data_IF_913736690455
#
_entry.id   IF_913736690455
#
_cell.length_a   1.000
_cell.length_b   1.000
_cell.length_c   1.000
_cell.angle_alpha   90.00
_cell.angle_beta   90.00
_cell.angle_gamma   90.00
#
_symmetry.space_group_name_H-M   'P 1'
#
loop_
_entity.id
_entity.type
_entity.pdbx_description
1 polymer ?
#
# COMPACT_ATOMS: atom_id res chain seq x y z
N UNK A 1 -26.54 -30.46 -42.83
CA UNK A 1 -24.82 -30.41 -42.36
C UNK A 1 -24.54 -28.94 -42.64
N UNK A 2 -25.06 -28.18 -43.54
CA UNK A 2 -24.80 -26.93 -44.15
C UNK A 2 -25.11 -25.85 -42.68
N UNK A 3 -26.71 -26.36 -42.06
CA UNK A 3 -27.41 -25.58 -41.09
C UNK A 3 -26.34 -25.91 -39.68
N UNK A 4 -25.95 -27.04 -39.37
CA UNK A 4 -24.85 -27.14 -38.25
C UNK A 4 -23.58 -26.42 -38.24
N UNK A 5 -23.43 -26.04 -39.45
CA UNK A 5 -21.83 -25.02 -39.72
C UNK A 5 -21.82 -23.36 -39.59
N UNK A 6 -23.37 -23.22 -39.63
CA UNK A 6 -23.73 -21.33 -39.51
C UNK A 6 -23.83 -21.48 -37.94
N UNK A 7 -24.58 -22.23 -37.35
CA UNK A 7 -24.73 -22.39 -36.02
C UNK A 7 -23.84 -22.16 -35.26
N UNK A 8 -22.43 -22.77 -35.57
CA UNK A 8 -21.16 -23.04 -34.72
C UNK A 8 -20.36 -21.78 -35.40
N UNK A 9 -20.64 -21.23 -36.36
CA UNK A 9 -19.96 -20.21 -36.82
C UNK A 9 -20.93 -18.65 -35.79
N UNK A 10 -21.81 -18.23 -35.67
CA UNK A 10 -22.77 -17.63 -35.16
C UNK A 10 -22.36 -17.72 -33.32
N UNK A 11 -22.29 -19.20 -33.13
CA UNK A 11 -21.91 -19.45 -31.63
C UNK A 11 -20.36 -18.84 -31.34
N UNK A 12 -19.69 -18.84 -32.55
CA UNK A 12 -17.69 -18.80 -32.54
C UNK A 12 -17.87 -16.96 -32.01
N UNK A 13 -18.84 -16.51 -33.14
CA UNK A 13 -18.77 -15.07 -32.84
C UNK A 13 -18.97 -14.39 -31.78
N UNK A 14 -20.36 -15.24 -31.17
CA UNK A 14 -20.76 -14.57 -29.75
C UNK A 14 -19.58 -14.84 -28.79
N UNK A 15 -19.19 -15.82 -28.81
CA UNK A 15 -18.21 -16.18 -27.95
C UNK A 15 -17.18 -15.06 -27.92
N UNK A 16 -16.33 -14.92 -29.46
CA UNK A 16 -14.96 -13.90 -29.63
C UNK A 16 -15.51 -12.85 -28.62
N UNK A 17 -16.53 -12.24 -29.05
CA UNK A 17 -17.35 -11.00 -28.63
C UNK A 17 -17.11 -10.71 -26.81
N UNK A 18 -17.86 -11.44 -26.53
CA UNK A 18 -17.64 -11.87 -24.90
C UNK A 18 -16.43 -11.82 -24.41
N UNK A 19 -15.43 -12.92 -24.79
CA UNK A 19 -13.95 -12.96 -25.05
C UNK A 19 -13.38 -11.33 -25.14
N UNK A 20 -13.88 -10.70 -25.85
CA UNK A 20 -13.10 -9.14 -26.00
C UNK A 20 -13.68 -8.54 -24.52
N UNK A 21 -14.52 -7.96 -24.55
CA UNK A 21 -15.58 -7.93 -23.49
C UNK A 21 -14.60 -8.06 -22.19
N UNK A 22 -13.91 -9.39 -21.67
CA UNK A 22 -13.84 -9.91 -20.79
C UNK A 22 -12.43 -9.05 -20.68
N UNK A 23 -11.50 -9.27 -21.83
CA UNK A 23 -10.25 -8.69 -22.41
C UNK A 23 -10.21 -7.45 -21.87
N UNK A 24 -11.36 -6.60 -22.21
CA UNK A 24 -10.76 -4.69 -22.21
C UNK A 24 -11.17 -4.88 -20.64
N UNK A 25 -12.19 -5.66 -19.78
CA UNK A 25 -12.31 -5.32 -18.45
C UNK A 25 -10.67 -5.56 -17.54
N UNK A 26 -10.26 -6.68 -18.03
CA UNK A 26 -9.11 -7.45 -17.45
C UNK A 26 -7.81 -6.15 -17.57
N UNK A 27 -7.83 -5.40 -18.62
CA UNK A 27 -6.85 -4.11 -18.93
C UNK A 27 -6.89 -3.28 -18.33
N UNK A 28 -8.28 -2.37 -18.02
CA UNK A 28 -9.17 -1.66 -17.24
C UNK A 28 -8.39 -1.72 -16.28
N UNK A 29 -8.89 -3.22 -15.82
CA UNK A 29 -8.72 -3.77 -13.74
C UNK A 29 -7.17 -3.38 -13.89
N UNK A 30 -6.47 -3.95 -14.84
CA UNK A 30 -4.59 -3.83 -14.74
C UNK A 30 -4.13 -2.95 -13.96
N UNK A 31 -4.56 -1.80 -15.27
CA UNK A 31 -3.92 -0.49 -15.04
C UNK A 31 -4.88 0.78 -14.18
N UNK A 32 -5.51 0.28 -13.45
CA UNK A 32 -6.52 1.02 -12.16
C UNK A 32 -5.81 0.10 -10.96
N UNK A 33 -6.04 -1.20 -10.83
CA UNK A 33 -5.10 -1.65 -9.92
C UNK A 33 -3.51 -1.44 -9.52
N UNK A 34 -2.70 -1.42 -10.76
CA UNK A 34 -1.48 -1.18 -11.07
C UNK A 34 -1.38 0.43 -10.49
N UNK A 35 -2.23 1.57 -10.71
CA UNK A 35 -1.99 2.70 -10.58
C UNK A 35 -2.27 2.60 -8.41
N UNK A 36 -3.16 1.89 -7.67
CA UNK A 36 -3.29 2.19 -6.78
C UNK A 36 -1.95 1.01 -5.81
N UNK A 37 -1.64 0.12 -6.21
CA UNK A 37 -0.25 -0.76 -6.21
C UNK A 37 1.10 0.26 -5.83
N UNK A 38 0.60 1.24 -6.73
CA UNK A 38 2.10 1.70 -7.00
C UNK A 38 1.97 3.18 -5.61
N UNK A 39 0.97 3.75 -5.52
CA UNK A 39 0.39 4.74 -4.68
C UNK A 39 1.07 3.74 -3.50
N UNK A 40 0.42 2.74 -3.30
CA UNK A 40 0.15 2.27 -1.66
C UNK A 40 2.40 2.17 -1.61
N UNK A 41 2.61 1.54 -2.78
CA UNK A 41 4.22 1.52 -2.78
C UNK A 41 4.88 2.70 -2.74
N UNK A 42 4.63 3.82 -3.09
CA UNK A 42 5.22 5.63 -2.85
C UNK A 42 4.65 5.52 -1.42
N UNK A 43 3.19 5.50 -0.86
CA UNK A 43 2.60 6.27 0.48
C UNK A 43 3.82 4.69 1.64
N UNK A 44 3.83 3.74 1.82
CA UNK A 44 4.63 2.77 2.24
C UNK A 44 6.26 3.47 2.35
N UNK A 45 6.62 3.65 1.64
CA UNK A 45 8.37 4.13 1.11
C UNK A 45 8.50 5.66 1.61
N UNK A 46 7.41 6.77 2.05
CA UNK A 46 7.22 7.87 2.24
C UNK A 46 7.11 7.96 4.28
N UNK A 47 6.28 6.73 4.21
CA UNK A 47 6.17 6.21 5.65
C UNK A 47 7.11 5.51 5.86
N UNK A 48 7.73 4.94 5.56
CA UNK A 48 9.60 4.43 6.37
C UNK A 48 10.39 5.19 6.04
N UNK A 49 10.42 6.16 5.61
CA UNK A 49 11.53 7.03 5.86
C UNK A 49 11.01 8.37 6.57
N UNK A 50 9.58 8.34 7.03
CA UNK A 50 9.54 9.12 8.26
C UNK A 50 9.49 8.65 9.56
N UNK A 51 9.55 7.13 9.41
CA UNK A 51 9.99 6.58 10.52
C UNK A 51 11.78 6.68 10.76
N UNK A 52 12.03 6.31 10.06
CA UNK A 52 13.75 6.82 10.26
C UNK A 52 14.14 7.82 10.42
N UNK A 53 13.65 8.94 9.82
CA UNK A 53 13.50 10.61 10.90
C UNK A 53 13.25 10.47 12.46
N UNK A 54 12.03 9.86 12.47
CA UNK A 54 11.51 9.87 14.19
C UNK A 54 12.76 9.02 14.95
N UNK A 55 13.04 7.85 14.22
CA UNK A 55 14.67 6.99 15.08
C UNK A 55 15.46 8.26 15.01
N UNK A 56 16.39 8.86 13.27
CA UNK A 56 16.99 9.82 13.76
C UNK A 56 17.34 10.91 14.73
N UNK A 57 16.01 11.18 14.94
CA UNK A 57 15.42 12.57 16.00
C UNK A 57 15.63 11.34 17.26
N UNK A 58 14.88 10.82 17.63
CA UNK A 58 14.95 10.05 18.83
C UNK A 58 16.83 9.67 19.60
N UNK A 59 17.05 9.24 18.50
CA UNK A 59 18.72 8.93 19.01
C UNK A 59 19.96 10.36 19.34
N UNK A 60 19.43 11.16 18.46
CA UNK A 60 19.81 12.23 19.05
C UNK A 60 19.03 12.94 19.96
N UNK A 61 17.97 12.93 20.70
CA UNK A 61 17.22 13.12 21.68
C UNK A 61 17.65 12.05 22.96
N UNK A 62 17.50 11.05 22.94
CA UNK A 62 18.60 10.04 23.85
C UNK A 62 20.04 10.50 24.31
N UNK A 63 20.80 10.88 23.18
CA UNK A 63 22.21 11.62 23.10
C UNK A 63 22.14 12.62 24.26
N UNK A 64 21.55 13.36 24.17
CA UNK A 64 21.14 14.88 24.89
C UNK A 64 20.91 14.32 26.31
N UNK A 65 19.73 13.90 26.70
CA UNK A 65 19.45 12.92 27.80
C UNK A 65 20.50 12.68 28.45
N UNK A 66 21.41 11.45 28.44
CA UNK A 66 22.55 10.69 28.44
C UNK A 66 23.42 12.00 28.83
N UNK A 67 23.87 13.10 27.60
CA UNK A 67 24.68 14.05 28.02
C UNK A 67 24.09 15.07 29.60
N UNK A 68 22.88 15.43 29.86
CA UNK A 68 22.31 15.59 31.19
C UNK A 68 22.54 15.38 31.88
N UNK A 69 22.44 13.60 32.10
CA UNK A 69 22.68 12.82 33.18
C UNK A 69 23.89 13.17 33.45
N UNK A 70 25.00 12.95 32.68
CA UNK A 70 26.53 12.81 32.59
C UNK A 70 27.19 14.44 33.51
N UNK A 71 26.22 15.42 32.74
CA UNK A 71 26.67 16.59 33.58
C UNK A 71 25.70 16.92 35.18
N UNK A 72 24.88 16.48 34.96
CA UNK A 72 24.02 16.42 36.77
C UNK A 72 24.90 15.45 37.51
N UNK A 73 25.28 14.26 37.12
CA UNK A 73 26.32 13.59 38.10
C UNK A 73 27.68 14.50 38.74
N UNK A 74 28.07 14.92 37.67
CA UNK A 74 29.21 16.03 37.55
C UNK A 74 28.95 17.05 38.32
N UNK A 75 27.90 17.56 38.33
CA UNK A 75 27.04 18.56 39.74
C UNK A 75 27.54 18.27 40.99
N UNK A 76 26.74 16.82 41.44
CA UNK A 76 26.52 16.85 42.38
C UNK A 76 27.42 16.44 42.77
N UNK A 77 28.92 16.04 42.22
CA UNK A 77 29.95 15.46 42.82
C UNK A 77 30.82 16.89 43.06
N UNK A 78 30.78 17.99 42.07
CA UNK A 78 31.53 19.16 42.56
C UNK A 78 31.07 19.33 44.21
N UNK A 79 32.37 20.03 44.75
CA UNK A 79 31.95 20.93 46.11
C UNK A 79 30.84 22.25 45.64
N UNK A 80 30.17 22.24 46.98
CA UNK A 80 28.85 22.97 46.86
C UNK A 80 29.09 24.98 47.04
N UNK A 81 30.90 25.32 47.04
CA UNK A 81 31.19 26.66 46.79
C UNK A 81 32.08 26.95 45.63
N UNK A 82 31.76 25.62 44.34
CA UNK A 82 32.71 25.92 43.41
C UNK A 82 32.36 26.97 42.56
N UNK A 83 32.52 28.19 41.42
CA UNK A 83 31.76 28.52 41.27
C UNK A 83 31.67 27.77 39.40
N UNK A 84 32.54 26.55 38.83
CA UNK A 84 31.76 26.34 37.57
C UNK A 84 30.42 25.39 38.11
N UNK A 85 30.21 25.94 38.94
CA UNK A 85 28.19 24.93 39.27
C UNK A 85 27.13 25.70 38.43
N UNK A 86 27.23 26.71 38.31
CA UNK A 86 26.46 28.01 37.72
C UNK A 86 26.31 27.60 35.85
N UNK A 87 28.03 27.47 35.09
CA UNK A 87 27.95 26.93 34.27
C UNK A 87 26.98 25.69 34.07
N UNK A 88 27.69 24.37 34.65
CA UNK A 88 26.85 23.00 34.61
C UNK A 88 25.36 23.46 34.22
N UNK A 89 24.99 23.69 35.67
CA UNK A 89 23.27 24.22 35.69
C UNK A 89 22.80 24.83 34.40
N UNK A 90 23.47 25.82 33.79
CA UNK A 90 22.62 26.51 32.29
C UNK A 90 23.12 25.85 31.31
N UNK A 91 23.90 24.68 31.18
CA UNK A 91 24.63 24.08 30.30
C UNK A 91 23.53 22.93 30.00
N UNK A 92 22.71 22.51 31.46
CA UNK A 92 21.53 21.32 31.50
C UNK A 92 20.66 22.01 31.31
N UNK A 93 19.71 22.99 31.86
CA UNK A 93 18.83 23.78 31.20
C UNK A 93 18.79 24.20 29.45
N UNK A 94 19.96 24.64 29.11
CA UNK A 94 20.21 24.58 27.62
C UNK A 94 19.35 23.39 26.91
N UNK A 95 20.72 22.15 27.37
CA UNK A 95 20.12 20.51 26.82
C UNK A 95 18.83 20.15 27.41
N UNK A 96 17.85 20.78 28.75
CA UNK A 96 16.33 20.01 28.47
C UNK A 96 15.81 20.81 27.67
N UNK A 97 15.89 21.87 27.20
CA UNK A 97 15.20 23.15 26.48
C UNK A 97 15.35 22.20 25.04
N UNK A 98 16.57 21.52 24.79
CA UNK A 98 17.00 20.73 23.38
C UNK A 98 15.97 19.48 23.18
N UNK A 99 16.14 18.69 24.46
CA UNK A 99 15.27 17.60 24.27
C UNK A 99 14.07 17.78 24.60
N UNK A 100 13.00 18.61 25.44
CA UNK A 100 11.79 19.06 25.16
C UNK A 100 11.57 19.53 23.25
N UNK A 101 12.08 20.10 22.87
CA UNK A 101 12.41 20.78 21.22
C UNK A 101 12.47 19.14 20.56
N UNK A 102 13.29 18.30 20.68
CA UNK A 102 12.88 16.96 20.31
C UNK A 102 11.79 16.03 20.34
N UNK A 103 11.21 16.42 21.53
CA UNK A 103 10.12 15.57 21.83
C UNK A 103 8.68 15.86 20.87
N UNK A 104 8.65 16.87 20.42
CA UNK A 104 7.88 17.62 19.67
C UNK A 104 8.00 17.67 18.29
N UNK A 105 9.14 17.49 17.74
CA UNK A 105 9.47 17.63 16.78
C UNK A 105 8.68 15.88 16.07
N UNK A 106 9.31 14.89 17.41
CA UNK A 106 9.25 13.89 16.83
C UNK A 106 7.48 13.19 16.90
N UNK A 107 6.84 13.78 17.85
CA UNK A 107 5.20 13.48 17.98
C UNK A 107 4.80 14.45 16.46
N UNK A 108 5.17 15.49 15.72
CA UNK A 108 4.79 15.81 14.25
C UNK A 108 5.06 14.82 13.14
N UNK A 109 6.73 14.52 13.60
CA UNK A 109 7.45 12.99 12.40
C UNK A 109 6.44 11.93 12.58
N UNK A 110 5.69 11.36 13.82
CA UNK A 110 5.02 10.27 14.23
C UNK A 110 3.58 10.45 13.73
N UNK A 111 2.97 11.26 13.69
CA UNK A 111 1.67 11.64 13.06
C UNK A 111 1.51 12.10 11.73
N UNK A 112 2.34 12.57 10.84
CA UNK A 112 2.66 12.21 10.07
C UNK A 112 2.69 11.18 9.46
N UNK A 113 3.94 9.91 10.05
CA UNK A 113 4.12 8.96 9.59
C UNK A 113 2.79 7.66 9.18
N UNK A 114 2.17 8.23 10.52
CA UNK A 114 0.50 7.55 11.10
C UNK A 114 -0.62 7.65 9.39
N UNK A 115 -0.32 9.24 9.62
CA UNK A 115 -0.98 9.82 7.97
C UNK A 115 -0.97 8.94 6.85
N UNK A 116 0.50 8.71 6.72
CA UNK A 116 1.02 8.41 5.39
C UNK A 116 0.60 6.51 5.35
N UNK A 117 0.68 6.09 6.30
CA UNK A 117 0.50 4.35 6.56
C UNK A 117 -1.43 4.60 5.95
N UNK A 118 -2.11 5.58 7.07
CA UNK A 118 -3.14 5.74 6.36
C UNK A 118 -4.14 5.23 5.34
N UNK A 119 -2.93 6.35 4.23
CA UNK A 119 -3.11 6.20 2.98
C UNK A 119 -3.17 5.31 2.10
N UNK A 120 -1.75 4.52 2.85
CA UNK A 120 -1.38 3.34 2.53
C UNK A 120 -2.34 2.26 2.12
N UNK A 121 -3.21 2.09 3.46
CA UNK A 121 -3.54 1.20 3.44
C UNK A 121 -5.33 1.27 2.83
N UNK A 122 -5.76 2.63 2.47
CA UNK A 122 -6.86 2.97 2.19
C UNK A 122 -6.33 2.10 0.49
N UNK A 123 -5.31 2.67 0.21
CA UNK A 123 -4.69 2.82 -1.67
C UNK A 123 -4.60 0.80 -1.64
N UNK A 124 -4.49 0.18 -0.76
CA UNK A 124 -4.22 -1.56 -0.89
C UNK A 124 -5.85 -1.87 -0.61
N UNK A 125 -6.52 -1.56 0.04
CA UNK A 125 -8.14 -2.11 0.15
C UNK A 125 -8.84 -1.95 -1.07
N UNK A 126 -8.63 -0.36 -1.53
CA UNK A 126 -9.00 -0.35 -3.40
C UNK A 126 -8.01 -1.55 -4.35
N UNK A 127 -7.13 -1.78 -4.13
CA UNK A 127 -6.00 -2.48 -5.33
C UNK A 127 -6.54 -4.21 -4.69
N UNK A 128 -7.37 -4.24 -3.66
CA UNK A 128 -7.29 -5.79 -3.25
C UNK A 128 -7.78 -7.02 -4.58
N UNK A 129 -9.24 -5.59 -4.69
CA UNK A 129 -10.52 -6.47 -5.68
C UNK A 129 -10.49 -6.26 -7.30
N UNK A 130 -9.22 -5.85 -7.79
CA UNK A 130 -8.75 -5.06 -8.98
C UNK A 130 -7.97 -6.74 -8.91
N UNK A 131 -6.72 -6.94 -8.08
CA UNK A 131 -5.96 -8.15 -8.60
C UNK A 131 -7.05 -9.24 -8.69
N UNK A 132 -7.73 -9.79 -8.20
CA UNK A 132 -8.97 -10.90 -7.85
C UNK A 132 -9.47 -11.06 -9.26
N UNK A 133 -10.11 -9.68 -9.41
CA UNK A 133 -10.52 -9.38 -10.86
C UNK A 133 -10.09 -10.03 -12.41
N UNK A 134 -8.58 -9.31 -12.26
CA UNK A 134 -7.80 -9.43 -13.44
C UNK A 134 -7.57 -10.87 -13.51
N UNK A 135 -7.29 -11.89 -12.61
CA UNK A 135 -7.01 -12.97 -12.06
C UNK A 135 -7.75 -14.07 -12.90
N UNK A 136 -9.12 -13.44 -12.59
CA UNK A 136 -10.29 -14.56 -12.29
C UNK A 136 -10.51 -14.39 -14.34
N UNK A 137 -10.75 -12.90 -14.81
CA UNK A 137 -10.63 -12.32 -16.25
C UNK A 137 -9.65 -13.01 -17.37
N UNK A 138 -8.32 -13.18 -16.02
CA UNK A 138 -7.41 -14.15 -17.22
C UNK A 138 -7.61 -15.49 -17.60
N UNK A 139 -7.95 -15.92 -16.72
CA UNK A 139 -8.00 -17.44 -16.35
C UNK A 139 -9.58 -17.91 -17.18
N UNK A 140 -10.44 -17.23 -17.46
CA UNK A 140 -11.79 -16.56 -18.12
C UNK A 140 -10.98 -16.69 -19.57
N UNK A 141 -10.86 -15.93 -20.10
CA UNK A 141 -9.71 -15.47 -21.25
C UNK A 141 -8.99 -16.84 -21.77
N UNK A 142 -8.31 -17.54 -21.16
CA UNK A 142 -7.82 -18.55 -21.35
C UNK A 142 -8.82 -19.64 -21.77
N UNK A 143 -9.63 -20.21 -21.06
CA UNK A 143 -10.64 -21.08 -21.12
C UNK A 143 -11.55 -20.70 -22.34
N UNK A 144 -11.61 -19.76 -22.88
CA UNK A 144 -12.23 -19.35 -23.83
C UNK A 144 -11.33 -19.31 -25.01
N UNK A 145 -10.10 -19.65 -24.98
CA UNK A 145 -9.33 -19.55 -26.13
C UNK A 145 -9.44 -21.42 -26.44
N UNK A 146 -9.03 -21.24 -25.56
CA UNK A 146 -9.05 -23.17 -25.35
C UNK A 146 -10.27 -23.62 -25.69
N UNK A 147 -11.37 -23.37 -25.55
CA UNK A 147 -13.37 -23.61 -25.83
C UNK A 147 -13.10 -23.29 -27.64
N UNK A 148 -12.60 -22.18 -27.85
CA UNK A 148 -12.40 -21.74 -29.51
C UNK A 148 -11.81 -22.83 -30.51
N UNK A 149 -10.85 -23.44 -29.81
CA UNK A 149 -9.52 -24.25 -30.55
C UNK A 149 -10.16 -25.29 -30.69
N UNK A 150 -10.55 -25.76 -29.42
CA UNK A 150 -11.48 -27.77 -29.41
C UNK A 150 -12.84 -27.47 -29.94
N UNK A 151 -13.65 -26.63 -30.69
CA UNK A 151 -15.09 -26.30 -30.75
C UNK A 151 -16.14 -26.81 -29.67
N UNK A 152 -15.25 -26.58 -28.32
CA UNK A 152 -16.05 -27.46 -27.32
C UNK A 152 -17.23 -26.37 -26.36
N UNK A 153 -18.00 -26.74 -26.70
CA UNK A 153 -19.42 -26.33 -25.91
C UNK A 153 -19.35 -26.09 -24.50
N UNK A 154 -18.84 -27.06 -23.94
CA UNK A 154 -19.14 -27.51 -22.44
C UNK A 154 -17.50 -26.93 -22.13
N UNK A 155 -16.53 -26.96 -22.27
CA UNK A 155 -15.45 -25.83 -22.31
C UNK A 155 -15.82 -24.14 -21.72
N UNK A 156 -16.94 -23.56 -23.01
CA UNK A 156 -17.32 -22.36 -22.95
C UNK A 156 -18.35 -22.18 -21.78
N UNK A 157 -19.27 -23.26 -21.33
CA UNK A 157 -20.47 -23.21 -20.13
C UNK A 157 -19.58 -23.30 -19.06
N UNK A 158 -18.00 -23.98 -18.39
CA UNK A 158 -17.38 -23.91 -17.22
C UNK A 158 -16.75 -22.30 -17.53
N UNK A 159 -16.43 -21.44 -18.53
CA UNK A 159 -15.77 -20.27 -18.36
C UNK A 159 -16.91 -19.47 -18.11
N UNK A 160 -17.98 -18.97 -18.81
CA UNK A 160 -18.77 -18.42 -18.14
C UNK A 160 -19.26 -17.98 -16.67
N UNK A 161 -19.22 -18.63 -15.67
CA UNK A 161 -19.55 -18.35 -14.29
C UNK A 161 -18.34 -18.16 -13.93
N UNK A 162 -16.91 -17.90 -14.18
CA UNK A 162 -15.50 -17.43 -13.84
C UNK A 162 -15.81 -16.28 -14.16
N UNK A 163 -16.14 -15.87 -15.71
CA UNK A 163 -15.73 -14.54 -16.23
C UNK A 163 -16.91 -13.96 -15.52
N UNK A 164 -18.22 -14.66 -15.43
CA UNK A 164 -19.07 -13.69 -14.24
C UNK A 164 -18.41 -12.88 -13.03
N UNK A 165 -18.27 -14.28 -12.34
CA UNK A 165 -17.62 -13.62 -11.02
C UNK A 165 -16.55 -12.28 -11.09
N UNK A 166 -15.32 -12.55 -12.57
CA UNK A 166 -14.66 -11.72 -12.49
C UNK A 166 -14.82 -10.42 -12.97
N UNK A 167 -16.08 -10.24 -13.48
CA UNK A 167 -17.04 -9.34 -14.04
C UNK A 167 -17.40 -8.28 -12.48
N UNK A 168 -17.92 -9.34 -11.73
CA UNK A 168 -18.40 -8.65 -10.73
C UNK A 168 -17.69 -8.19 -9.93
N UNK A 169 -16.17 -8.67 -9.67
CA UNK A 169 -15.02 -8.15 -8.89
C UNK A 169 -14.70 -6.68 -9.76
N UNK A 170 -14.70 -7.13 -10.81
CA UNK A 170 -14.32 -5.43 -11.48
C UNK A 170 -15.42 -4.29 -11.56
N UNK A 171 -16.37 -4.54 -11.10
CA UNK A 171 -17.38 -3.59 -10.70
C UNK A 171 -17.48 -3.50 -9.44
N UNK A 172 -16.75 -4.37 -8.47
CA UNK A 172 -16.79 -3.93 -6.83
C UNK A 172 -15.27 -3.17 -6.99
N UNK A 173 -14.23 -3.32 -7.52
CA UNK A 173 -13.23 -2.50 -7.47
C UNK A 173 -13.56 -1.27 -8.11
N UNK A 174 -14.67 -0.68 -9.22
CA UNK A 174 -14.62 0.54 -9.45
C UNK A 174 -16.04 1.49 -8.69
N UNK A 175 -16.86 0.53 -8.11
CA UNK A 175 -17.76 1.02 -7.13
C UNK A 175 -17.20 1.67 -5.85
N UNK A 176 -16.42 0.37 -5.78
CA UNK A 176 -15.62 0.34 -4.02
C UNK A 176 -16.85 0.18 -2.39
N UNK A 177 -17.66 -0.60 -3.02
CA UNK A 177 -18.83 -1.20 -2.41
C UNK A 177 -18.24 -2.01 -0.84
N UNK A 178 -17.53 -2.76 -1.05
CA UNK A 178 -16.56 -3.41 -0.23
C UNK A 178 -15.06 -2.74 0.09
#
# INVERSE_FOLDING_TARGET
>A
MAETDKDTETWLKRMSLATVIFAVSATLSTFKGGSYSTQSVINQALASDQWAFYQAKSMKQHLFELQSEQLKLQLEALPAGNPARADYETRIAELKTQIERYGREKHDIEAKARELEAQRDEAKRHNQPFGIAVLLLQVTILLSSIASLMKAKRIWWAALPVGAVGLVYFADGFVGWF
#
